data_IF_095227589445
#
_entry.id   IF_095227589445
#
_cell.length_a   1.000
_cell.length_b   1.000
_cell.length_c   1.000
_cell.angle_alpha   90.00
_cell.angle_beta   90.00
_cell.angle_gamma   90.00
#
_symmetry.space_group_name_H-M   'P 1'
#
loop_
_entity.id
_entity.type
_entity.pdbx_description
1 polymer ?
#
# COMPACT_ATOMS: atom_id res chain seq x y z
N UNK A 1 37.16 -38.87 33.75
CA UNK A 1 37.67 -37.51 33.21
C UNK A 1 36.60 -37.22 32.09
N UNK A 2 35.72 -36.00 32.77
CA UNK A 2 34.42 -35.67 32.06
C UNK A 2 34.35 -34.57 31.57
N UNK A 3 34.38 -34.69 30.27
CA UNK A 3 33.99 -33.60 29.42
C UNK A 3 32.80 -32.51 29.51
N UNK A 4 33.01 -31.38 30.06
CA UNK A 4 31.52 -30.69 30.27
C UNK A 4 31.41 -29.59 29.19
N UNK A 5 29.88 -30.31 28.56
CA UNK A 5 29.46 -29.27 27.49
C UNK A 5 28.70 -28.54 27.86
N UNK A 6 29.99 -26.95 27.31
CA UNK A 6 29.26 -25.76 27.75
C UNK A 6 28.42 -25.21 25.92
N UNK A 7 26.95 -25.25 26.50
CA UNK A 7 25.99 -24.59 25.59
C UNK A 7 26.16 -23.18 25.35
N UNK A 8 26.84 -22.68 24.89
CA UNK A 8 26.62 -20.88 24.73
C UNK A 8 24.98 -20.52 24.44
N UNK A 9 24.51 -20.13 25.32
CA UNK A 9 23.15 -19.57 25.20
C UNK A 9 23.33 -18.08 24.61
N UNK A 10 22.65 -18.42 23.47
CA UNK A 10 22.94 -16.47 22.09
C UNK A 10 21.66 -16.32 23.18
N UNK A 11 21.88 -15.10 23.83
CA UNK A 11 20.97 -13.92 23.94
C UNK A 11 20.64 -13.09 22.68
N UNK A 12 19.66 -13.49 21.95
CA UNK A 12 18.59 -12.93 21.05
C UNK A 12 18.44 -11.28 21.44
N UNK A 13 18.58 -9.99 21.04
CA UNK A 13 18.89 -9.07 21.82
C UNK A 13 17.74 -8.58 20.50
N UNK A 14 16.29 -9.26 20.68
CA UNK A 14 15.44 -8.63 20.09
C UNK A 14 15.03 -6.85 20.94
N UNK A 15 15.35 -6.01 21.12
CA UNK A 15 14.98 -4.73 21.99
C UNK A 15 13.39 -4.53 21.49
N UNK A 16 12.96 -3.80 22.46
CA UNK A 16 11.37 -3.16 22.98
C UNK A 16 12.20 -1.39 21.89
N UNK A 17 12.79 -1.04 21.25
CA UNK A 17 13.41 -0.05 20.96
C UNK A 17 12.77 0.33 19.24
N UNK A 18 11.93 -1.04 18.54
CA UNK A 18 11.62 -0.94 17.35
C UNK A 18 9.92 -0.12 17.71
N UNK A 19 9.48 -1.05 18.49
CA UNK A 19 8.11 -0.90 19.32
C UNK A 19 7.74 0.24 19.28
N UNK A 20 8.75 0.93 20.48
CA UNK A 20 8.14 2.38 20.51
C UNK A 20 8.23 3.36 19.73
N UNK A 21 9.37 3.21 18.43
CA UNK A 21 9.58 4.12 17.54
C UNK A 21 8.49 4.16 16.88
N UNK A 22 7.71 3.11 16.28
CA UNK A 22 6.11 3.03 15.92
C UNK A 22 5.30 3.81 16.59
N UNK A 23 5.26 3.43 17.63
CA UNK A 23 4.16 4.37 18.65
C UNK A 23 3.96 5.76 19.08
N UNK A 24 4.99 6.23 18.67
CA UNK A 24 5.20 7.26 19.24
C UNK A 24 5.26 8.20 18.01
N UNK A 25 4.60 8.31 17.15
CA UNK A 25 4.79 8.63 15.55
C UNK A 25 3.40 9.60 15.21
N UNK A 26 2.71 9.92 16.03
CA UNK A 26 1.19 10.15 15.79
C UNK A 26 0.90 11.84 15.78
N UNK A 27 1.64 12.47 15.66
CA UNK A 27 1.06 14.03 15.41
C UNK A 27 2.61 14.57 14.27
N UNK A 28 2.08 15.25 13.17
CA UNK A 28 3.12 16.04 12.83
C UNK A 28 4.49 16.86 13.50
N UNK A 29 5.58 15.54 13.23
CA UNK A 29 6.80 16.02 14.41
C UNK A 29 7.49 17.41 13.96
N UNK A 30 7.60 18.15 14.59
CA UNK A 30 7.81 19.55 14.88
C UNK A 30 9.14 19.72 13.58
N UNK A 31 8.96 20.68 12.04
CA UNK A 31 9.62 20.45 11.20
C UNK A 31 9.45 20.13 9.94
N UNK A 32 8.29 19.15 9.64
CA UNK A 32 8.17 18.51 8.99
C UNK A 32 6.89 19.47 7.96
N UNK A 33 7.21 19.34 6.59
CA UNK A 33 6.03 20.14 5.80
C UNK A 33 4.36 19.66 6.11
N UNK A 34 3.30 20.55 5.85
CA UNK A 34 2.13 20.02 5.89
C UNK A 34 2.06 19.78 4.44
N UNK A 35 0.87 19.35 3.73
CA UNK A 35 0.03 18.80 2.82
C UNK A 35 -0.58 20.31 2.92
N UNK A 36 -0.40 21.27 1.57
CA UNK A 36 -0.91 22.19 1.54
C UNK A 36 -1.74 22.65 0.36
N UNK A 37 -2.61 22.99 -0.59
CA UNK A 37 -3.16 23.07 -1.62
C UNK A 37 -2.08 24.14 -2.44
N UNK A 38 -2.02 23.96 -3.76
CA UNK A 38 -1.27 24.70 -4.96
C UNK A 38 0.70 23.69 -4.59
N UNK A 39 0.22 22.95 -4.78
CA UNK A 39 1.36 21.88 -4.74
C UNK A 39 2.06 21.43 -6.72
N UNK A 40 3.16 22.23 -6.86
CA UNK A 40 3.36 22.41 -8.04
C UNK A 40 4.21 20.94 -8.45
N UNK A 41 3.33 20.22 -9.01
CA UNK A 41 3.68 19.06 -9.99
C UNK A 41 4.12 19.03 -10.83
N UNK A 42 5.47 18.47 -10.58
CA UNK A 42 6.85 17.99 -12.03
C UNK A 42 7.26 16.43 -12.56
N UNK A 43 6.92 15.94 -12.97
CA UNK A 43 7.31 14.70 -13.45
C UNK A 43 8.66 14.74 -14.77
N UNK A 44 9.34 13.88 -14.30
CA UNK A 44 9.50 12.56 -13.42
C UNK A 44 9.77 12.96 -12.30
N UNK A 45 9.99 14.38 -11.49
CA UNK A 45 10.78 14.45 -10.40
C UNK A 45 10.09 13.29 -9.16
N UNK A 46 8.55 14.01 -9.51
CA UNK A 46 7.48 13.70 -8.38
C UNK A 46 7.03 12.25 -8.46
N UNK A 47 7.89 11.19 -9.11
CA UNK A 47 7.47 9.86 -8.52
C UNK A 47 8.96 9.40 -7.81
N UNK A 48 10.08 10.40 -7.58
CA UNK A 48 10.67 10.09 -6.66
C UNK A 48 10.41 10.86 -5.17
N UNK A 49 11.34 10.63 -3.91
CA UNK A 49 11.14 10.59 -2.80
C UNK A 49 10.75 11.99 -2.25
N UNK A 50 10.38 12.45 -1.63
CA UNK A 50 9.56 14.10 -0.90
C UNK A 50 10.21 13.95 0.69
N UNK A 51 11.59 14.37 1.27
CA UNK A 51 11.60 14.14 2.24
C UNK A 51 11.32 15.31 3.47
N UNK A 52 10.78 16.34 2.84
CA UNK A 52 10.69 17.64 3.38
C UNK A 52 9.18 16.57 4.40
N UNK A 53 8.06 15.80 3.71
CA UNK A 53 7.26 15.36 4.45
C UNK A 53 7.57 13.93 5.14
N UNK A 54 6.50 13.91 6.17
CA UNK A 54 6.78 12.86 7.44
C UNK A 54 6.89 11.64 6.62
N UNK A 55 5.77 11.46 5.65
CA UNK A 55 5.30 9.77 5.76
C UNK A 55 5.09 9.85 4.38
N UNK A 56 5.36 9.09 3.40
CA UNK A 56 5.02 9.15 2.22
C UNK A 56 4.95 7.26 1.66
N UNK A 57 4.52 7.40 0.45
CA UNK A 57 4.38 5.54 0.08
C UNK A 57 3.87 5.77 -1.41
N UNK A 58 5.04 4.46 -2.19
CA UNK A 58 4.23 4.37 -3.26
C UNK A 58 3.96 2.91 -3.48
N UNK A 59 2.46 2.65 -3.66
CA UNK A 59 1.43 1.39 -3.49
C UNK A 59 1.26 1.03 -4.99
N UNK A 60 1.56 -0.68 -5.46
CA UNK A 60 1.27 -1.48 -6.31
C UNK A 60 0.20 -2.20 -5.97
N UNK A 61 -1.27 -2.16 -6.69
CA UNK A 61 -1.89 -3.62 -6.67
C UNK A 61 -1.54 -4.26 -8.04
N UNK A 62 -2.26 -5.88 -8.31
CA UNK A 62 -2.78 -5.48 -9.50
C UNK A 62 -3.38 -7.57 -9.62
N UNK A 63 -3.77 -7.68 -10.27
CA UNK A 63 -4.08 -8.75 -10.42
C UNK A 63 -3.54 -9.46 -12.22
N UNK A 64 -2.69 -10.84 -12.18
CA UNK A 64 -1.96 -11.35 -13.02
C UNK A 64 -2.12 -12.33 -13.26
N UNK A 65 -2.10 -12.34 -14.92
CA UNK A 65 -2.19 -14.01 -15.50
C UNK A 65 -1.34 -14.58 -15.79
N UNK A 66 -0.95 -16.12 -15.47
CA UNK A 66 -0.12 -16.99 -15.96
C UNK A 66 -0.21 -17.27 -17.60
N UNK A 67 1.24 -16.84 -18.30
CA UNK A 67 0.86 -16.88 -19.78
C UNK A 67 1.19 -18.39 -19.89
N UNK A 68 1.53 -19.60 -19.55
CA UNK A 68 1.35 -20.53 -19.29
C UNK A 68 0.91 -21.48 -19.25
N UNK A 69 -0.33 -20.80 -18.18
CA UNK A 69 -1.32 -21.55 -17.56
C UNK A 69 -2.51 -20.51 -17.74
N UNK A 70 -3.08 -20.65 -18.78
CA UNK A 70 -4.46 -19.56 -18.48
C UNK A 70 -5.38 -19.60 -17.95
N UNK A 71 -5.97 -18.47 -17.18
CA UNK A 71 -7.08 -19.20 -16.00
C UNK A 71 -6.50 -18.83 -14.58
N UNK A 72 -5.15 -18.89 -14.48
CA UNK A 72 -4.63 -18.91 -13.44
C UNK A 72 -4.12 -17.54 -12.85
N UNK A 73 -4.75 -16.75 -12.09
CA UNK A 73 -4.66 -15.59 -11.86
C UNK A 73 -3.85 -15.45 -10.36
N UNK A 74 -2.96 -14.69 -10.72
CA UNK A 74 -2.52 -14.13 -9.05
C UNK A 74 -2.37 -12.74 -8.91
N UNK A 75 -2.93 -12.34 -7.57
CA UNK A 75 -3.09 -10.74 -7.37
C UNK A 75 -1.72 -10.51 -6.25
N UNK A 76 -1.09 -9.46 -6.11
CA UNK A 76 -0.06 -8.74 -5.50
C UNK A 76 -0.46 -7.51 -5.19
N UNK A 77 0.50 -7.24 -4.14
CA UNK A 77 0.61 -6.04 -3.47
C UNK A 77 2.24 -6.12 -3.47
N UNK A 78 2.37 -4.47 -3.64
CA UNK A 78 4.01 -4.16 -3.09
C UNK A 78 4.12 -2.66 -2.68
N UNK A 79 3.92 -2.51 -1.65
CA UNK A 79 4.46 -0.89 -1.27
C UNK A 79 5.78 -0.77 -0.29
N UNK A 80 5.94 0.60 -0.87
CA UNK A 80 7.15 1.56 -0.23
C UNK A 80 6.69 2.62 0.38
N UNK A 81 7.04 2.31 1.55
CA UNK A 81 7.10 3.71 2.75
C UNK A 81 8.15 4.46 3.41
N UNK A 82 7.82 5.52 3.07
CA UNK A 82 9.35 6.59 3.63
C UNK A 82 8.63 6.68 5.04
N UNK A 83 9.49 6.93 6.40
CA UNK A 83 8.77 7.33 7.07
C UNK A 83 9.93 8.35 7.87
N UNK A 84 9.75 9.58 7.68
CA UNK A 84 10.62 10.30 8.25
C UNK A 84 10.91 10.57 9.52
N UNK A 85 11.89 10.43 10.36
CA UNK A 85 12.24 10.47 11.59
C UNK A 85 12.45 11.75 12.28
N UNK A 86 13.02 12.38 11.05
CA UNK A 86 13.61 13.74 11.25
C UNK A 86 13.14 14.37 10.20
N UNK A 87 13.26 16.15 10.04
CA UNK A 87 13.19 16.82 8.77
C UNK A 87 14.65 16.84 8.20
N UNK A 88 15.47 17.08 9.09
CA UNK A 88 16.71 17.04 8.99
C UNK A 88 17.74 16.25 9.19
N UNK A 89 18.55 16.03 8.45
CA UNK A 89 19.66 14.93 8.54
C UNK A 89 20.55 14.97 10.29
N UNK A 90 20.44 14.05 11.21
CA UNK A 90 20.88 14.09 12.57
C UNK A 90 22.46 14.96 12.73
N UNK A 91 22.58 15.61 13.79
CA UNK A 91 23.82 16.10 13.54
C UNK A 91 24.83 14.36 14.29
N UNK A 92 24.34 13.78 14.05
CA UNK A 92 25.40 12.55 14.47
C UNK A 92 26.49 12.45 13.56
N UNK A 93 27.90 12.60 13.79
CA UNK A 93 28.74 11.67 12.75
C UNK A 93 29.06 10.44 12.59
N UNK A 94 27.75 9.50 12.22
CA UNK A 94 27.64 8.49 12.11
C UNK A 94 27.14 8.13 10.70
N UNK A 95 27.71 6.94 9.87
CA UNK A 95 26.77 7.04 8.55
C UNK A 95 25.83 5.70 9.15
N UNK A 96 25.58 5.64 10.29
CA UNK A 96 24.14 4.83 10.54
C UNK A 96 23.09 5.88 11.26
N UNK A 97 23.59 6.82 10.97
CA UNK A 97 22.06 8.06 11.79
C UNK A 97 21.52 8.19 10.68
N UNK A 98 19.82 8.01 10.89
CA UNK A 98 19.11 7.13 9.78
C UNK A 98 17.99 8.78 9.87
N UNK A 99 18.06 9.28 9.22
CA UNK A 99 16.85 10.25 8.74
C UNK A 99 15.90 9.78 8.53
N UNK A 100 15.44 8.68 7.83
CA UNK A 100 14.04 7.56 7.67
C UNK A 100 14.12 6.39 8.30
N UNK A 101 12.95 5.74 7.94
CA UNK A 101 12.57 4.28 8.16
C UNK A 101 12.18 4.04 6.51
N UNK A 102 12.58 3.06 6.09
CA UNK A 102 11.69 2.17 4.58
C UNK A 102 11.11 1.10 5.50
N UNK A 103 10.11 1.00 5.43
CA UNK A 103 9.23 -0.26 5.60
C UNK A 103 8.62 -0.12 4.08
N UNK A 104 8.68 -1.74 3.86
CA UNK A 104 8.18 -2.46 2.53
C UNK A 104 7.09 -3.52 2.86
N UNK A 105 5.73 -3.49 2.37
CA UNK A 105 4.98 -4.38 2.25
C UNK A 105 4.78 -5.01 0.93
N UNK A 106 5.13 -6.77 1.10
CA UNK A 106 4.68 -7.73 -0.28
C UNK A 106 3.71 -8.41 0.08
N UNK A 107 2.84 -8.85 -0.86
CA UNK A 107 1.35 -9.37 -0.76
C UNK A 107 1.68 -10.56 -1.73
N UNK A 108 1.01 -11.67 -2.22
CA UNK A 108 1.22 -12.68 -3.00
C UNK A 108 0.04 -13.99 -2.96
N UNK A 109 -1.11 -13.78 -3.73
CA UNK A 109 -2.12 -14.50 -3.66
C UNK A 109 -2.58 -15.32 -4.93
N UNK A 110 -2.69 -16.42 -4.74
CA UNK A 110 -2.38 -17.70 -5.90
C UNK A 110 -4.35 -17.77 -5.97
N UNK A 111 -5.13 -16.82 -6.73
CA UNK A 111 -6.39 -16.62 -6.64
C UNK A 111 -7.32 -18.33 -7.23
N UNK A 112 -6.51 -19.11 -7.78
CA UNK A 112 -6.67 -20.35 -8.50
C UNK A 112 -6.70 -21.77 -7.32
N UNK A 113 -5.72 -21.33 -6.17
CA UNK A 113 -5.36 -22.44 -4.81
C UNK A 113 -6.15 -22.14 -3.80
N UNK A 114 -6.51 -20.44 -3.44
CA UNK A 114 -7.00 -19.52 -2.34
C UNK A 114 -5.60 -19.66 -1.52
N UNK A 115 -4.54 -19.77 -2.01
CA UNK A 115 -3.65 -19.30 -1.25
C UNK A 115 -2.57 -18.07 -1.20
N UNK A 116 -2.47 -17.33 0.24
CA UNK A 116 -1.82 -16.20 -0.21
C UNK A 116 -0.55 -16.11 0.97
N UNK A 117 0.15 -14.78 0.14
CA UNK A 117 1.44 -14.88 1.41
C UNK A 117 1.68 -13.26 1.44
N UNK A 118 2.28 -12.83 2.77
CA UNK A 118 2.47 -11.85 2.54
C UNK A 118 3.94 -11.94 3.67
N UNK A 119 4.73 -10.98 3.38
CA UNK A 119 6.38 -10.60 4.01
C UNK A 119 6.36 -8.87 4.05
N UNK A 120 7.26 -8.41 4.60
CA UNK A 120 7.88 -7.18 5.65
C UNK A 120 9.05 -6.88 5.48
N UNK A 121 9.27 -5.87 5.57
CA UNK A 121 10.66 -5.45 6.11
C UNK A 121 10.89 -3.90 6.56
N UNK A 122 11.91 -3.70 7.62
CA UNK A 122 11.79 -2.48 8.27
C UNK A 122 13.12 -2.42 8.82
N UNK A 123 13.64 -1.55 7.67
CA UNK A 123 15.25 -0.66 8.03
C UNK A 123 15.00 0.51 8.10
N UNK A 124 16.79 0.91 8.62
CA UNK A 124 16.75 2.47 8.97
C UNK A 124 17.18 2.64 7.48
N UNK A 125 17.03 3.82 7.13
CA UNK A 125 17.79 4.27 5.67
C UNK A 125 19.42 4.55 5.82
N UNK A 126 20.19 3.49 6.22
CA UNK A 126 21.56 3.38 6.14
C UNK A 126 22.51 2.44 5.15
N UNK A 127 23.76 2.93 5.18
CA UNK A 127 24.40 1.83 4.07
C UNK A 127 24.55 0.79 4.43
N UNK A 128 24.41 -0.53 2.96
CA UNK A 128 23.99 -1.29 3.03
C UNK A 128 22.25 -1.80 3.94
N UNK A 129 21.65 -1.39 4.40
CA UNK A 129 20.47 -1.46 4.56
C UNK A 129 19.19 -1.27 3.76
N UNK A 130 19.63 0.26 3.07
CA UNK A 130 18.44 0.59 2.25
C UNK A 130 18.70 2.17 2.21
N UNK A 131 18.15 2.47 1.12
CA UNK A 131 18.39 4.10 0.32
C UNK A 131 17.22 4.92 -0.50
N UNK A 132 16.67 5.82 -0.22
CA UNK A 132 15.46 6.74 -1.14
C UNK A 132 16.53 6.65 -2.31
N UNK A 133 16.31 7.30 -3.18
CA UNK A 133 17.60 7.55 -4.38
C UNK A 133 16.64 9.42 -4.26
N UNK A 134 17.57 9.92 -5.27
CA UNK A 134 17.53 11.49 -5.45
C UNK A 134 16.79 11.70 -6.06
N UNK A 135 15.73 12.83 -6.23
CA UNK A 135 15.32 13.33 -6.99
C UNK A 135 15.35 13.18 -8.32
N UNK A 136 14.83 12.64 -9.23
CA UNK A 136 15.13 12.10 -10.51
C UNK A 136 16.06 11.05 -10.94
N UNK A 137 16.22 10.45 -9.63
CA UNK A 137 17.39 9.35 -10.13
C UNK A 137 16.36 7.94 -10.39
N UNK A 138 16.46 7.49 -11.09
CA UNK A 138 15.99 5.76 -11.76
C UNK A 138 15.56 4.57 -10.41
N UNK A 139 16.60 4.96 -9.35
CA UNK A 139 15.89 4.78 -8.43
C UNK A 139 15.61 4.56 -7.34
N UNK A 140 14.54 4.76 -7.00
CA UNK A 140 13.30 5.00 -6.27
C UNK A 140 13.64 4.88 -4.92
N UNK A 141 13.93 3.41 -4.49
CA UNK A 141 13.65 2.96 -3.06
C UNK A 141 14.94 1.73 -3.22
N UNK A 142 15.47 1.56 -2.58
CA UNK A 142 16.24 0.32 -2.37
C UNK A 142 16.16 -0.42 -0.29
N UNK A 143 15.69 -1.84 -0.41
CA UNK A 143 15.95 -1.68 0.99
C UNK A 143 16.68 -3.69 1.18
N UNK A 144 17.07 -3.76 2.31
CA UNK A 144 17.84 -5.21 2.29
C UNK A 144 17.00 -5.91 2.58
N UNK A 145 16.73 -7.28 1.79
CA UNK A 145 15.95 -8.10 2.05
C UNK A 145 15.21 -8.90 3.58
N UNK A 146 14.34 -9.44 3.72
CA UNK A 146 13.91 -10.03 5.01
C UNK A 146 15.42 -11.09 5.51
N UNK A 147 15.07 -11.17 6.57
CA UNK A 147 16.49 -12.14 6.86
C UNK A 147 16.43 -13.67 6.38
N UNK A 148 17.42 -13.87 6.17
CA UNK A 148 17.78 -15.38 5.43
C UNK A 148 17.36 -15.20 4.15
N UNK A 149 17.51 -13.71 3.45
CA UNK A 149 17.17 -13.42 2.31
C UNK A 149 17.92 -13.09 1.72
N UNK A 150 18.76 -13.54 0.53
CA UNK A 150 19.58 -12.48 -0.24
C UNK A 150 19.53 -11.77 -1.35
N UNK A 151 19.82 -10.00 -1.01
CA UNK A 151 19.41 -9.37 -2.12
C UNK A 151 18.77 -8.31 -1.92
N UNK A 152 18.02 -8.07 -2.40
CA UNK A 152 17.39 -6.35 -2.17
C UNK A 152 15.95 -6.18 -2.66
N UNK A 153 14.87 -5.63 -2.20
CA UNK A 153 13.99 -4.77 -2.76
C UNK A 153 13.96 -4.03 -3.64
N UNK A 154 13.35 -3.68 -4.71
CA UNK A 154 14.31 -2.35 -5.03
C UNK A 154 12.54 -1.62 -6.19
N UNK A 155 12.30 -0.10 -5.76
CA UNK A 155 11.37 0.15 -6.81
C UNK A 155 12.34 1.66 -7.64
N UNK A 156 12.01 1.21 -9.09
CA UNK A 156 12.84 2.47 -9.67
C UNK A 156 11.68 2.92 -11.15
N UNK A 157 12.51 3.93 -11.55
CA UNK A 157 10.99 4.67 -12.81
C UNK A 157 12.32 4.87 -13.94
N UNK A 158 12.20 3.86 -14.90
CA UNK A 158 12.80 3.90 -16.26
C UNK A 158 12.85 4.98 -16.99
N UNK A 159 11.73 6.19 -17.01
CA UNK A 159 11.35 6.96 -17.79
C UNK A 159 9.79 6.83 -18.65
N UNK A 160 9.21 5.14 -18.33
CA UNK A 160 8.39 4.87 -18.66
C UNK A 160 7.76 3.75 -18.37
N UNK A 161 8.10 3.40 -17.27
CA UNK A 161 7.44 2.14 -16.46
C UNK A 161 7.99 2.26 -15.08
N UNK A 162 7.55 1.43 -14.37
CA UNK A 162 7.94 1.71 -12.58
C UNK A 162 8.38 -0.03 -12.91
N UNK A 163 9.65 -0.10 -12.43
CA UNK A 163 10.21 -1.29 -12.48
C UNK A 163 10.32 -1.78 -10.45
N UNK A 164 9.88 -3.14 -10.00
CA UNK A 164 9.97 -3.49 -9.23
C UNK A 164 10.35 -4.70 -9.38
N UNK A 165 10.99 -5.56 -7.75
CA UNK A 165 11.45 -6.49 -7.49
C UNK A 165 11.36 -6.55 -5.95
N UNK A 166 10.66 -7.90 -5.39
CA UNK A 166 10.93 -8.51 -4.07
C UNK A 166 11.45 -9.89 -4.31
N UNK A 167 12.19 -10.39 -3.36
CA UNK A 167 12.06 -12.13 -3.17
C UNK A 167 12.12 -12.20 -0.85
N UNK A 168 11.45 -13.40 -1.01
CA UNK A 168 11.21 -13.71 0.52
C UNK A 168 11.32 -15.36 0.69
N UNK A 169 12.80 -15.64 0.65
CA UNK A 169 12.99 -17.11 0.51
C UNK A 169 12.05 -18.06 2.05
N UNK A 170 11.92 -17.50 3.10
CA UNK A 170 11.14 -17.88 4.29
C UNK A 170 9.69 -18.06 4.09
N UNK A 171 8.93 -17.18 2.94
CA UNK A 171 7.78 -17.09 2.60
C UNK A 171 7.72 -18.16 0.96
N UNK A 172 8.97 -18.04 0.56
CA UNK A 172 8.98 -18.95 -0.71
C UNK A 172 8.24 -18.74 -1.82
N UNK A 173 8.17 -16.80 -1.71
CA UNK A 173 7.64 -16.37 -2.69
C UNK A 173 9.00 -15.14 -3.25
N UNK A 174 8.61 -14.81 -4.77
CA UNK A 174 9.61 -13.58 -5.36
C UNK A 174 8.84 -13.23 -6.59
N UNK A 175 8.66 -11.58 -6.80
CA UNK A 175 8.20 -11.28 -8.00
C UNK A 175 8.91 -10.77 -8.74
N UNK A 176 9.25 -10.31 -9.65
CA UNK A 176 9.88 -9.13 -10.70
C UNK A 176 9.14 -8.43 -11.83
N UNK A 177 8.46 -7.22 -11.50
CA UNK A 177 7.52 -6.55 -12.29
C UNK A 177 8.02 -5.28 -12.62
N UNK A 178 7.76 -4.92 -14.17
CA UNK A 178 6.85 -3.78 -14.97
C UNK A 178 6.12 -3.46 -15.30
N UNK A 179 5.71 -2.42 -14.95
CA UNK A 179 4.36 -1.60 -14.85
C UNK A 179 4.10 -0.13 -16.25
N UNK A 180 3.56 -0.33 -17.02
CA UNK A 180 3.36 1.13 -17.63
C UNK A 180 2.05 1.56 -18.03
N UNK A 181 2.42 2.62 -17.76
CA UNK A 181 0.78 3.52 -17.31
C UNK A 181 -0.11 3.34 -18.90
N UNK A 182 -1.21 2.92 -18.83
CA UNK A 182 -2.21 2.90 -20.08
C UNK A 182 -3.31 4.13 -19.49
N UNK A 183 -3.45 4.96 -18.90
CA UNK A 183 -4.11 6.27 -18.86
C UNK A 183 -2.88 7.45 -18.46
N UNK A 184 -3.09 8.81 -18.39
CA UNK A 184 -2.74 9.60 -18.13
C UNK A 184 -2.94 9.92 -16.24
N UNK A 185 -1.92 10.24 -15.60
CA UNK A 185 -1.69 10.37 -14.77
C UNK A 185 -2.85 10.94 -14.31
N UNK A 186 -3.24 10.61 -12.98
CA UNK A 186 -4.65 11.20 -11.81
C UNK A 186 -4.44 12.02 -10.66
N UNK A 187 -4.33 13.73 -11.02
CA UNK A 187 -4.33 13.98 -9.23
C UNK A 187 -5.37 13.56 -8.34
N UNK A 188 -5.27 13.06 -7.17
CA UNK A 188 -6.50 12.97 -6.31
C UNK A 188 -7.17 13.82 -5.11
N UNK A 189 -8.04 14.28 -5.36
CA UNK A 189 -8.65 15.91 -5.00
C UNK A 189 -8.31 17.22 -5.93
N UNK A 190 -8.94 18.00 -5.73
CA UNK A 190 -8.45 19.52 -6.43
C UNK A 190 -6.95 19.57 -6.44
N UNK A 191 -6.20 19.23 -7.71
CA UNK A 191 -4.91 19.39 -8.10
C UNK A 191 -3.94 18.65 -7.58
N UNK A 192 -4.34 17.49 -6.56
CA UNK A 192 -3.46 16.52 -5.97
C UNK A 192 -3.55 16.45 -4.83
N UNK A 193 -4.06 17.73 -4.16
CA UNK A 193 -4.44 18.35 -2.73
C UNK A 193 -5.52 17.01 -1.93
N UNK A 194 -5.69 15.73 -1.36
CA UNK A 194 -5.96 15.33 -0.83
C UNK A 194 -6.76 15.16 0.67
N UNK A 195 -7.81 16.14 0.51
CA UNK A 195 -8.07 16.20 2.14
C UNK A 195 -8.14 14.78 2.83
N UNK A 196 -8.22 14.40 4.46
CA UNK A 196 -8.00 13.46 5.32
C UNK A 196 -9.29 13.82 6.06
N UNK A 197 -9.48 14.65 6.32
CA UNK A 197 -9.94 15.39 7.59
C UNK A 197 -10.32 17.04 7.62
N UNK A 198 -10.94 17.08 8.88
CA UNK A 198 -11.11 19.01 8.81
C UNK A 198 -9.83 19.87 9.72
N UNK A 199 -8.79 18.28 10.64
CA UNK A 199 -7.90 19.06 11.22
C UNK A 199 -6.80 20.05 9.95
N UNK A 200 -5.71 21.25 10.80
CA UNK A 200 -5.02 21.07 10.27
C UNK A 200 -3.70 20.57 9.67
N UNK A 201 -3.82 20.25 8.11
CA UNK A 201 -2.70 19.47 7.65
C UNK A 201 -3.32 17.90 7.56
N UNK A 202 -4.08 17.34 8.41
CA UNK A 202 -5.12 16.08 7.47
C UNK A 202 -5.03 16.03 6.35
N UNK A 203 -4.23 16.05 5.18
CA UNK A 203 -4.19 15.45 3.70
C UNK A 203 -2.86 15.63 3.29
N UNK A 204 -2.79 14.91 1.92
CA UNK A 204 -1.94 14.48 1.58
C UNK A 204 -1.75 15.56 -0.10
N UNK A 205 -0.39 15.14 -0.59
CA UNK A 205 -0.16 15.46 -1.77
C UNK A 205 -0.55 14.04 -2.75
N UNK A 206 -1.39 13.95 -3.65
CA UNK A 206 -1.95 12.43 -4.06
C UNK A 206 -2.02 12.20 -5.42
N UNK A 207 -1.12 11.48 -6.04
CA UNK A 207 -1.77 10.85 -7.24
C UNK A 207 -1.86 9.92 -7.46
N UNK A 208 -2.41 9.44 -8.61
CA UNK A 208 -2.58 7.66 -9.18
C UNK A 208 -2.56 7.51 -10.19
N UNK A 209 -1.93 6.46 -10.92
CA UNK A 209 -2.17 5.94 -12.30
C UNK A 209 -3.11 4.41 -12.15
N UNK A 210 -3.98 4.71 -12.68
CA UNK A 210 -5.44 3.87 -12.37
C UNK A 210 -5.05 3.03 -13.25
N UNK A 211 -4.58 2.69 -13.95
CA UNK A 211 -4.25 1.60 -15.07
C UNK A 211 -3.07 1.61 -15.78
N UNK A 212 -2.43 0.20 -15.32
CA UNK A 212 -1.07 0.07 -15.64
C UNK A 212 -1.03 -1.03 -16.73
N UNK A 213 -0.47 -1.42 -17.57
CA UNK A 213 -0.03 -2.81 -18.27
C UNK A 213 1.26 -2.91 -17.40
N UNK A 214 0.72 -4.10 -17.24
CA UNK A 214 2.20 -5.39 -15.98
C UNK A 214 2.35 -6.19 -16.37
N UNK A 215 4.32 -6.18 -16.60
CA UNK A 215 4.26 -8.01 -16.97
C UNK A 215 5.15 -8.05 -16.14
N UNK A 216 6.44 -9.64 -16.34
CA UNK A 216 7.40 -9.75 -15.30
C UNK A 216 7.18 -11.32 -15.12
N UNK A 217 7.87 -11.68 -13.90
CA UNK A 217 7.68 -13.16 -13.38
C UNK A 217 7.25 -13.25 -11.48
N UNK A 218 6.32 -14.15 -11.41
CA UNK A 218 6.04 -14.68 -10.20
C UNK A 218 7.07 -15.85 -10.25
N UNK A 219 7.70 -16.09 -8.87
CA UNK A 219 8.23 -17.41 -8.63
C UNK A 219 7.46 -17.69 -7.16
N UNK A 220 6.69 -18.74 -7.17
CA UNK A 220 5.77 -19.13 -5.81
C UNK A 220 5.80 -20.34 -5.59
N UNK A 221 6.87 -21.09 -4.12
CA UNK A 221 7.31 -22.79 -4.10
C UNK A 221 8.05 -22.92 -5.26
N UNK A 222 9.47 -22.20 -5.35
CA UNK A 222 10.84 -22.81 -6.49
C UNK A 222 9.74 -22.51 -8.07
N UNK A 223 8.46 -22.55 -8.31
CA UNK A 223 8.76 -22.43 -9.83
C UNK A 223 8.05 -21.37 -10.39
N UNK A 224 8.36 -20.55 -11.23
CA UNK A 224 8.30 -19.45 -11.88
C UNK A 224 7.62 -19.47 -13.00
N UNK A 225 6.76 -18.18 -13.07
CA UNK A 225 5.34 -18.32 -13.99
C UNK A 225 6.01 -16.72 -14.57
N UNK A 226 5.75 -16.88 -15.64
CA UNK A 226 5.60 -15.61 -16.63
C UNK A 226 4.40 -15.10 -16.61
N UNK A 227 3.98 -13.68 -16.30
CA UNK A 227 2.55 -13.10 -16.02
C UNK A 227 2.63 -11.71 -16.95
N UNK A 228 1.05 -12.03 -17.29
CA UNK A 228 0.57 -9.77 -17.63
C UNK A 228 -0.26 -9.86 -17.00
N UNK A 229 -1.09 -8.74 -17.23
CA UNK A 229 -2.10 -8.15 -16.43
C UNK A 229 -1.84 -6.73 -16.46
N UNK A 230 -3.01 -5.89 -15.84
CA UNK A 230 -3.76 -5.00 -15.12
C UNK A 230 -3.28 -4.65 -13.75
N UNK A 231 -2.51 -3.89 -13.50
CA UNK A 231 -1.89 -2.64 -12.23
C UNK A 231 -3.06 -1.29 -11.64
N UNK A 232 -2.83 -1.31 -10.85
CA UNK A 232 -3.13 0.30 -10.30
C UNK A 232 -2.03 0.85 -8.90
N UNK A 233 -1.67 1.67 -9.61
CA UNK A 233 -0.41 2.49 -8.63
C UNK A 233 -0.83 3.93 -7.87
N UNK A 234 -0.77 3.74 -6.36
CA UNK A 234 -0.75 5.19 -5.98
C UNK A 234 0.73 5.94 -5.10
N UNK A 235 0.77 7.15 -5.33
CA UNK A 235 1.99 8.08 -4.29
C UNK A 235 1.22 8.53 -4.01
N UNK A 236 1.26 8.98 -3.02
CA UNK A 236 0.87 10.08 -1.65
C UNK A 236 1.77 10.00 -0.62
N UNK A 237 1.76 11.50 -0.14
CA UNK A 237 2.79 11.94 0.65
C UNK A 237 2.00 13.12 1.43
N UNK A 238 2.96 13.17 2.93
CA UNK A 238 2.34 14.14 3.48
C UNK A 238 2.65 13.84 5.27
N UNK A 239 2.15 14.72 5.96
CA UNK A 239 2.62 14.73 7.56
C UNK A 239 1.71 14.29 8.52
N UNK A 240 0.92 14.46 8.13
CA UNK A 240 -0.53 13.99 8.92
C UNK A 240 -2.01 13.36 8.06
N UNK A 241 -2.04 11.98 8.14
CA UNK A 241 -3.29 11.26 7.35
C UNK A 241 -4.40 11.09 8.32
N UNK A 242 -4.69 11.06 9.33
CA UNK A 242 -5.72 10.91 9.84
C UNK A 242 -6.06 11.87 10.92
N UNK A 243 -7.24 12.43 11.11
CA UNK A 243 -7.83 13.63 12.21
C UNK A 243 -7.75 12.98 13.73
N UNK A 244 -8.18 14.01 14.03
CA UNK A 244 -8.13 13.74 15.84
C UNK A 244 -9.50 12.77 15.70
N UNK A 245 -9.46 11.60 16.50
CA UNK A 245 -10.78 11.24 16.73
C UNK A 245 -10.82 10.03 15.68
N UNK A 246 -9.96 10.01 14.00
CA UNK A 246 -10.14 9.18 13.29
C UNK A 246 -9.13 7.78 13.49
N UNK A 247 -9.62 6.17 13.46
CA UNK A 247 -8.89 5.23 13.85
C UNK A 247 -8.34 4.54 12.37
N UNK A 248 -8.68 4.63 11.31
CA UNK A 248 -7.95 4.37 9.79
C UNK A 248 -9.18 4.79 9.24
N UNK A 249 -9.32 4.10 7.84
CA UNK A 249 -9.99 4.22 6.68
C UNK A 249 -10.12 2.90 5.62
N UNK A 250 -10.97 2.77 4.79
CA UNK A 250 -11.86 2.13 4.21
C UNK A 250 -11.12 2.57 2.71
N UNK A 251 -10.26 1.88 1.91
CA UNK A 251 -9.82 2.89 0.29
C UNK A 251 -10.16 1.17 -1.03
N UNK A 252 -10.57 1.87 -1.62
CA UNK A 252 -10.86 1.02 -2.82
C UNK A 252 -10.39 1.68 -4.00
N UNK A 253 -9.45 0.88 -5.44
CA UNK A 253 -9.50 0.79 -5.97
C UNK A 253 -10.08 -0.40 -7.05
N UNK A 254 -10.90 0.12 -7.92
CA UNK A 254 -11.40 -0.80 -8.80
C UNK A 254 -11.42 -0.21 -10.35
N UNK A 255 -11.18 -1.24 -11.31
CA UNK A 255 -11.36 -1.05 -12.86
C UNK A 255 -12.09 -1.90 -13.21
N UNK A 256 -12.66 -1.01 -14.01
CA UNK A 256 -14.17 -1.68 -14.72
C UNK A 256 -14.28 -2.39 -15.91
N UNK A 257 -14.80 -2.81 -16.39
CA UNK A 257 -14.53 -3.72 -17.72
C UNK A 257 -14.73 -2.84 -19.08
N UNK A 258 -15.95 -1.74 -18.73
CA UNK A 258 -16.22 -1.02 -19.50
C UNK A 258 -14.91 0.02 -19.59
N UNK A 259 -13.99 0.32 -18.99
CA UNK A 259 -12.71 1.18 -18.96
C UNK A 259 -12.87 2.41 -18.27
N UNK A 260 -13.87 2.37 -16.82
CA UNK A 260 -13.95 3.21 -16.12
C UNK A 260 -12.86 2.74 -15.24
N UNK A 261 -12.34 3.63 -14.14
CA UNK A 261 -11.95 3.37 -13.29
C UNK A 261 -12.59 4.31 -12.18
N UNK A 262 -12.40 3.63 -10.72
CA UNK A 262 -13.29 4.16 -9.57
C UNK A 262 -12.02 4.23 -7.94
N UNK A 263 -11.96 5.35 -7.65
CA UNK A 263 -11.27 5.32 -6.26
C UNK A 263 -12.09 5.94 -5.52
N UNK A 264 -12.24 4.95 -3.88
CA UNK A 264 -12.75 5.84 -2.84
C UNK A 264 -12.30 5.47 -2.01
N UNK A 265 -12.45 6.60 -0.92
CA UNK A 265 -12.19 6.48 0.72
C UNK A 265 -12.97 6.67 1.41
N UNK A 266 -12.64 6.11 2.89
CA UNK A 266 -13.53 6.93 3.94
C UNK A 266 -12.77 6.48 5.06
N UNK A 267 -12.91 7.60 5.52
CA UNK A 267 -11.68 7.65 7.06
C UNK A 267 -13.02 7.59 8.10
N UNK A 268 -12.43 6.71 8.98
CA UNK A 268 -13.51 6.21 9.96
C UNK A 268 -13.05 6.50 11.72
N UNK A 269 -13.86 7.13 12.36
CA UNK A 269 -14.23 6.71 13.79
C UNK A 269 -14.34 5.30 14.40
N UNK A 270 -13.70 4.89 15.82
CA UNK A 270 -13.90 4.00 16.54
C UNK A 270 -15.52 3.39 16.99
N UNK A 271 -16.37 3.91 16.49
CA UNK A 271 -17.77 3.67 16.40
C UNK A 271 -17.99 3.07 15.74
N UNK A 272 -17.19 3.44 13.70
CA UNK A 272 -17.42 3.16 12.49
C UNK A 272 -18.21 4.10 12.16
N UNK A 273 -18.98 5.11 12.70
CA UNK A 273 -19.29 5.86 11.51
C UNK A 273 -17.33 6.13 10.65
N UNK A 274 -18.30 7.09 9.75
CA UNK A 274 -17.44 7.69 8.25
C UNK A 274 -17.33 9.52 8.98
N UNK A 275 -16.31 9.45 9.23
CA UNK A 275 -15.93 11.09 9.58
C UNK A 275 -15.45 11.58 8.35
N UNK A 276 -14.74 11.57 7.27
CA UNK A 276 -14.61 11.91 6.20
C UNK A 276 -14.52 10.89 5.20
N UNK A 277 -14.74 11.25 3.60
CA UNK A 277 -14.81 10.43 2.05
C UNK A 277 -14.66 11.40 1.06
N UNK A 278 -14.01 10.57 0.26
CA UNK A 278 -13.89 11.65 -1.00
C UNK A 278 -13.73 10.23 -2.33
N UNK A 279 -13.77 10.87 -3.28
CA UNK A 279 -13.46 9.48 -4.43
C UNK A 279 -13.32 10.47 -6.42
N UNK A 280 -12.54 9.94 -6.59
CA UNK A 280 -12.47 10.56 -8.07
C UNK A 280 -13.42 9.32 -8.99
N UNK A 281 -13.84 9.34 -9.77
CA UNK A 281 -14.29 8.57 -11.33
C UNK A 281 -13.13 9.19 -12.17
N UNK A 282 -12.78 7.77 -13.04
CA UNK A 282 -11.77 8.06 -14.26
C UNK A 282 -12.63 7.58 -15.61
N UNK A 283 -12.64 8.19 -16.75
CA UNK A 283 -13.36 7.96 -17.91
C UNK A 283 -12.42 6.56 -18.57
N UNK A 284 -12.80 6.38 -19.58
CA UNK A 284 -11.98 5.48 -20.69
C UNK A 284 -10.97 6.54 -20.92
N UNK A 285 -10.94 7.86 -21.51
CA UNK A 285 -10.14 8.43 -21.61
C UNK A 285 -9.05 8.90 -21.12
N UNK A 286 -9.39 8.28 -19.86
CA UNK A 286 -8.39 8.94 -18.23
C UNK A 286 -8.50 10.37 -17.74
N UNK A 287 -9.74 10.92 -18.22
CA UNK A 287 -10.09 12.10 -17.41
C UNK A 287 -11.01 11.84 -16.32
N UNK A 288 -10.13 12.44 -15.46
CA UNK A 288 -10.71 12.33 -13.98
C UNK A 288 -11.72 13.46 -13.80
N UNK A 289 -12.58 12.68 -12.49
CA UNK A 289 -13.91 13.73 -12.10
C UNK A 289 -14.02 13.43 -9.82
N UNK A 290 -13.41 14.63 -9.59
CA UNK A 290 -13.82 14.20 -8.53
C UNK A 290 -15.16 14.38 -8.11
N UNK A 291 -15.70 12.92 -7.46
CA UNK A 291 -16.63 12.78 -6.44
C UNK A 291 -17.22 13.68 -5.33
N UNK A 292 -18.23 14.19 -5.06
CA UNK A 292 -18.80 14.61 -3.58
C UNK A 292 -19.37 13.51 -3.01
N UNK A 293 -18.96 14.12 -1.66
CA UNK A 293 -19.73 13.03 -0.41
C UNK A 293 -21.20 12.33 -1.07
N UNK A 294 -21.93 13.29 -1.24
CA UNK A 294 -23.32 13.18 -1.66
C UNK A 294 -23.66 12.53 -2.95
N UNK A 295 -22.80 12.13 -3.70
CA UNK A 295 -22.79 11.56 -5.05
C UNK A 295 -22.63 9.81 -5.33
N UNK A 296 -21.87 9.25 -4.14
CA UNK A 296 -21.53 7.99 -3.86
C UNK A 296 -21.77 7.36 -2.60
N UNK A 297 -22.12 6.23 -2.79
CA UNK A 297 -22.62 5.29 -1.26
C UNK A 297 -21.78 4.06 -1.23
N UNK A 298 -21.04 3.54 -0.46
CA UNK A 298 -20.72 2.82 0.05
C UNK A 298 -21.59 1.89 1.02
N UNK A 299 -21.89 0.67 1.59
CA UNK A 299 -22.63 -0.10 2.58
C UNK A 299 -22.08 -1.55 2.31
N UNK A 300 -21.36 -2.04 3.67
CA UNK A 300 -21.14 -2.87 3.69
C UNK A 300 -22.51 -3.94 3.81
N UNK A 301 -22.03 -5.32 3.14
CA UNK A 301 -23.00 -6.49 3.10
C UNK A 301 -22.93 -7.78 3.70
N UNK A 302 -21.80 -7.63 3.93
CA UNK A 302 -21.13 -8.95 4.92
C UNK A 302 -19.92 -8.02 6.25
N UNK A 303 -19.74 -9.68 6.64
CA UNK A 303 -18.40 -9.09 7.60
C UNK A 303 -17.94 -10.86 7.42
N UNK A 304 -16.38 -10.93 7.71
CA UNK A 304 -15.35 -11.35 7.68
C UNK A 304 -14.47 -11.28 9.39
N UNK A 305 -14.48 -12.27 9.98
CA UNK A 305 -13.66 -12.16 11.43
C UNK A 305 -12.40 -13.14 11.04
N UNK A 306 -11.23 -12.32 11.48
CA UNK A 306 -9.88 -12.75 11.54
C UNK A 306 -9.87 -13.57 12.79
N UNK A 307 -9.40 -15.46 12.26
CA UNK A 307 -8.96 -16.10 13.18
C UNK A 307 -7.66 -15.76 14.15
N UNK A 308 -7.22 -15.24 13.35
CA UNK A 308 -5.61 -14.53 13.97
C UNK A 308 -5.88 -13.68 14.66
N UNK A 309 -6.44 -12.52 13.97
CA UNK A 309 -6.24 -11.10 15.65
C UNK A 309 -7.58 -10.76 16.14
N UNK A 310 -8.28 -11.53 15.51
CA UNK A 310 -10.10 -11.34 16.20
C UNK A 310 -10.56 -9.98 15.43
N UNK A 311 -10.28 -9.42 14.84
CA UNK A 311 -10.83 -8.09 14.01
C UNK A 311 -11.53 -8.40 13.33
N UNK A 312 -12.96 -7.84 12.92
CA UNK A 312 -13.68 -8.13 11.98
C UNK A 312 -13.65 -7.36 11.13
N UNK A 313 -13.92 -7.12 10.36
CA UNK A 313 -13.58 -6.68 8.74
C UNK A 313 -14.94 -6.50 7.84
N UNK A 314 -15.34 -5.49 7.19
CA UNK A 314 -16.18 -5.33 5.99
C UNK A 314 -15.72 -6.48 5.22
N UNK A 315 -16.68 -7.27 4.19
CA UNK A 315 -16.09 -8.04 3.43
C UNK A 315 -17.04 -8.32 2.58
N UNK A 316 -18.06 -7.77 1.82
CA UNK A 316 -18.86 -7.58 0.69
C UNK A 316 -19.04 -6.02 0.91
N UNK A 317 -19.07 -5.44 -0.48
CA UNK A 317 -19.76 -3.91 -0.58
C UNK A 317 -20.79 -3.82 -1.27
N UNK A 318 -21.79 -3.26 -1.67
CA UNK A 318 -22.84 -1.68 -2.25
C UNK A 318 -22.30 -0.81 -2.68
N UNK A 319 -21.48 -0.38 -3.85
CA UNK A 319 -21.22 0.90 -4.47
C UNK A 319 -21.73 1.26 -5.59
N UNK A 320 -22.32 2.62 -4.91
CA UNK A 320 -23.62 3.48 -6.06
C UNK A 320 -22.78 4.06 -6.34
N UNK A 321 -22.88 5.04 -7.92
CA UNK A 321 -22.56 6.55 -8.31
C UNK A 321 -23.55 6.78 -8.92
N UNK A 322 -24.74 7.02 -8.55
CA UNK A 322 -25.76 7.19 -9.66
C UNK A 322 -25.76 8.43 -10.65
N UNK A 323 -24.87 9.00 -10.33
CA UNK A 323 -24.50 10.11 -11.78
C UNK A 323 -24.10 9.48 -12.92
N UNK A 324 -22.98 8.36 -12.92
CA UNK A 324 -22.15 7.86 -13.24
C UNK A 324 -23.10 6.17 -14.12
N UNK A 325 -24.34 5.80 -13.52
CA UNK A 325 -25.17 4.76 -13.80
C UNK A 325 -24.80 3.59 -13.04
N UNK A 326 -23.48 3.92 -12.16
CA UNK A 326 -23.27 2.47 -11.25
C UNK A 326 -23.76 2.47 -10.06
N UNK A 327 -23.50 0.55 -10.06
CA UNK A 327 -24.66 0.22 -8.92
C UNK A 327 -23.63 -1.51 -8.85
N UNK A 328 -22.74 -1.81 -7.82
CA UNK A 328 -21.54 -2.30 -7.92
C UNK A 328 -21.68 -3.36 -6.95
N UNK A 329 -21.82 -4.58 -7.29
CA UNK A 329 -21.04 -5.14 -5.89
C UNK A 329 -19.83 -5.33 -6.22
N UNK A 330 -18.97 -5.09 -4.98
CA UNK A 330 -17.37 -5.78 -4.51
C UNK A 330 -17.53 -7.10 -4.02
N UNK A 331 -16.33 -7.82 -4.06
CA UNK A 331 -16.59 -9.39 -3.57
C UNK A 331 -14.86 -9.37 -3.11
N UNK A 332 -14.68 -9.77 -2.14
CA UNK A 332 -13.09 -10.47 -1.69
C UNK A 332 -12.90 -11.57 -2.94
N UNK A 333 -11.68 -11.63 -3.45
CA UNK A 333 -11.76 -12.71 -3.71
C UNK A 333 -10.93 -14.05 -3.08
N UNK A 334 -10.46 -13.19 -2.01
CA UNK A 334 -10.01 -14.41 -0.81
C UNK A 334 -10.85 -13.82 0.24
N UNK A 335 -10.92 -14.57 1.41
CA UNK A 335 -11.71 -13.86 2.58
C UNK A 335 -10.71 -13.64 3.24
N UNK A 336 -9.28 -14.92 3.76
CA UNK A 336 -8.36 -13.84 4.61
C UNK A 336 -7.25 -13.13 3.77
N UNK A 337 -6.84 -12.30 3.65
CA UNK A 337 -6.44 -11.13 3.15
C UNK A 337 -5.40 -10.10 3.96
N UNK A 338 -5.78 -10.50 5.35
CA UNK A 338 -4.56 -9.85 6.29
C UNK A 338 -3.74 -9.67 6.23
N UNK A 339 -2.77 -8.61 6.21
CA UNK A 339 -1.34 -8.47 6.23
C UNK A 339 -1.02 -8.64 7.54
N UNK A 340 -0.20 -8.84 8.20
CA UNK A 340 0.20 -9.75 9.69
C UNK A 340 2.02 -9.56 9.96
N UNK A 341 2.32 -8.79 9.89
CA UNK A 341 3.58 -8.46 9.43
C UNK A 341 4.73 -9.39 10.73
N UNK A 342 6.03 -9.08 10.42
CA UNK A 342 6.89 -10.12 11.59
C UNK A 342 7.40 -9.38 12.87
N UNK A 343 6.72 -8.10 12.72
CA UNK A 343 7.25 -7.75 14.04
C UNK A 343 6.01 -7.52 14.83
N UNK A 344 6.25 -8.03 16.31
CA UNK A 344 5.37 -8.33 17.23
C UNK A 344 4.57 -6.67 17.89
N UNK A 345 3.17 -7.26 17.61
CA UNK A 345 2.18 -5.81 18.08
C UNK A 345 2.52 -4.44 16.96
N UNK A 346 3.02 -4.82 15.45
CA UNK A 346 3.19 -4.42 14.60
C UNK A 346 1.39 -3.86 13.88
N UNK A 347 0.91 -2.83 13.34
CA UNK A 347 -0.22 -2.52 12.97
C UNK A 347 -0.35 -3.85 11.79
N UNK A 348 -1.69 -4.16 11.85
CA UNK A 348 -1.76 -5.37 10.75
C UNK A 348 -3.54 -4.59 10.06
N UNK A 349 -3.54 -4.85 8.46
CA UNK A 349 -4.62 -4.27 7.99
C UNK A 349 -5.00 -5.48 7.16
N UNK A 350 -6.09 -5.74 6.75
CA UNK A 350 -6.69 -6.18 5.90
C UNK A 350 -6.45 -5.37 4.11
N UNK A 351 -5.83 -6.33 3.23
CA UNK A 351 -5.92 -5.64 1.99
C UNK A 351 -5.83 -6.80 1.37
N UNK A 352 -6.71 -7.06 0.13
CA UNK A 352 -6.81 -7.88 -0.82
C UNK A 352 -7.19 -7.22 -2.41
N UNK A 353 -7.49 -8.60 -3.40
CA UNK A 353 -8.06 -8.67 -4.45
C UNK A 353 -9.60 -8.59 -4.42
N UNK A 354 -10.06 -7.97 -5.12
CA UNK A 354 -11.90 -7.84 -5.24
C UNK A 354 -12.01 -7.99 -6.60
N UNK A 355 -13.59 -8.65 -6.91
CA UNK A 355 -14.04 -8.71 -8.12
C UNK A 355 -15.27 -8.03 -7.91
N UNK A 356 -15.19 -7.44 -9.31
CA UNK A 356 -16.78 -6.15 -9.22
C UNK A 356 -17.90 -6.89 -10.14
N UNK A 357 -19.06 -7.06 -9.47
CA UNK A 357 -20.37 -7.35 -10.34
C UNK A 357 -21.01 -6.01 -10.57
N UNK A 358 -21.46 -5.91 -11.41
CA UNK A 358 -22.82 -5.15 -11.64
C UNK A 358 -24.40 -5.10 -11.49
N UNK A 359 -25.81 -4.57 -11.36
CA UNK A 359 -26.53 -5.06 -10.73
C UNK A 359 -27.15 -5.67 -11.45
N UNK A 360 -27.04 -6.65 -12.74
CA UNK A 360 -27.52 -8.00 -12.53
C UNK A 360 -26.95 -8.87 -12.60
N UNK A 361 -25.64 -8.76 -11.39
CA UNK A 361 -24.31 -9.78 -10.57
C UNK A 361 -23.63 -10.42 -11.99
N UNK A 362 -22.97 -10.01 -12.97
CA UNK A 362 -22.47 -10.24 -14.32
C UNK A 362 -21.29 -9.41 -13.58
N UNK A 363 -20.29 -10.38 -14.43
CA UNK A 363 -18.95 -9.57 -13.90
C UNK A 363 -18.70 -7.82 -14.66
N UNK A 364 -18.31 -7.18 -14.13
CA UNK A 364 -18.34 -5.74 -14.53
C UNK A 364 -16.51 -5.04 -14.06
N UNK A 365 -16.05 -5.64 -13.56
CA UNK A 365 -14.50 -5.39 -13.33
C UNK A 365 -13.58 -6.58 -12.02
N UNK A 366 -12.36 -5.57 -11.77
CA UNK A 366 -11.65 -6.16 -10.52
C UNK A 366 -11.16 -4.56 -9.96
N UNK A 367 -10.39 -5.13 -8.86
CA UNK A 367 -9.79 -3.96 -8.02
C UNK A 367 -8.77 -4.77 -6.77
N UNK A 368 -8.48 -3.40 -5.80
CA UNK A 368 -8.42 -3.76 -4.55
C UNK A 368 -9.12 -3.15 -4.12
N UNK A 369 -9.11 -3.49 -2.14
CA UNK A 369 -9.65 -3.18 -1.28
C UNK A 369 -8.75 -2.97 0.07
N UNK A 370 -8.47 -1.64 0.43
CA UNK A 370 -7.51 -1.89 1.89
C UNK A 370 -8.72 -1.54 3.15
N UNK A 371 -8.54 -1.64 4.45
CA UNK A 371 -9.00 -1.73 5.99
C UNK A 371 -8.23 -1.60 6.37
N UNK A 372 -7.65 -0.54 7.30
CA UNK A 372 -6.58 -0.27 8.13
C UNK A 372 -7.68 -0.11 10.03
N UNK A 373 -7.12 0.22 10.49
CA UNK A 373 -7.29 0.33 12.03
C UNK A 373 -8.87 -0.07 12.46
N UNK A 374 -9.05 -1.67 11.91
CA UNK A 374 -9.94 -2.27 12.55
C UNK A 374 -8.96 -3.57 13.89
N UNK A 375 -9.97 -3.73 14.55
CA UNK A 375 -9.59 -4.21 15.63
C UNK A 375 -9.18 -3.19 16.92
N UNK A 376 -8.96 -3.75 18.12
CA UNK A 376 -8.73 -3.35 19.27
C UNK A 376 -7.30 -2.76 19.41
N UNK A 377 -7.29 -1.46 19.67
CA UNK A 377 -5.46 -0.76 19.72
C UNK A 377 -4.89 -0.91 18.63
N UNK A 378 -5.67 -1.20 17.16
CA UNK A 378 -4.84 -1.05 15.43
C UNK A 378 -5.02 -0.34 15.15
N UNK A 379 -3.89 0.84 15.24
CA UNK A 379 -3.93 2.24 14.51
C UNK A 379 -2.92 2.21 13.65
N UNK A 380 -2.98 2.71 12.14
CA UNK A 380 -1.63 2.74 11.35
C UNK A 380 -1.13 3.87 11.64
N UNK A 381 0.62 3.76 11.48
CA UNK A 381 1.42 4.78 12.37
C UNK A 381 1.58 6.57 11.03
N UNK A 382 0.96 6.57 10.22
CA UNK A 382 0.50 7.68 9.61
C UNK A 382 0.08 9.12 9.99
#
# INVERSE_FOLDING_TARGET
>A
MTISDRRGAQRAWTGPVVAAALAGALAAGPGFRIAVPGYAWSFPRDHGSHEGYRTEWWYFTGQLEARDEPGRVFAYQFTVFRIGLSPERPALRSEWAARNLIMDHAALADLARGERRFSDVVRREAPLLGAFGAPSDPMIAKVLAPAGTSGLWTLGWNGGAFDFEMRDEERRMAFRLSTHPLKPLVLEGPDGYSLKGEDPGAASEYYSLTRLSTEGTIVLDGRTFLVRGESWMDHEFGSSHLSSGQVGWDWFALRLDDGRDLMLYLMRRPDGTVDFRNGTLVDRAGVARNLAPSEWSVRSLASWKSPETGATYPARWSIGVPSAGLRLEVRPDLSDQENRGRIPHAPFYWEGSVSVRDADGRPAGRGFVELTGYGDRNRPPV
#
